data_IF_043803949930
#
_entry.id   IF_043803949930
#
_cell.length_a   1.000
_cell.length_b   1.000
_cell.length_c   1.000
_cell.angle_alpha   90.00
_cell.angle_beta   90.00
_cell.angle_gamma   90.00
#
_symmetry.space_group_name_H-M   'P 1'
#
loop_
_entity.id
_entity.type
_entity.pdbx_description
1 polymer ?
#
# COMPACT_ATOMS: atom_id res chain seq x y z
N UNK A 1 -0.07 22.94 22.74
CA UNK A 1 0.08 22.41 21.23
C UNK A 1 1.61 22.83 21.27
N UNK A 2 1.87 21.27 21.36
CA UNK A 2 3.58 21.32 21.71
C UNK A 2 3.54 21.38 20.01
N UNK A 3 4.85 22.18 19.77
CA UNK A 3 5.85 22.61 18.37
C UNK A 3 5.36 20.51 17.85
N UNK A 4 4.88 21.21 16.28
CA UNK A 4 4.82 19.95 15.64
C UNK A 4 6.78 19.97 15.65
N UNK A 5 6.88 18.22 15.85
CA UNK A 5 8.50 18.25 15.27
C UNK A 5 8.49 18.34 14.17
N UNK A 6 9.60 18.93 13.32
CA UNK A 6 9.93 19.27 12.27
C UNK A 6 9.75 17.56 11.74
N UNK A 7 9.84 17.29 10.13
CA UNK A 7 9.08 16.01 9.94
C UNK A 7 10.51 15.69 9.23
N UNK A 8 11.27 14.66 9.56
CA UNK A 8 12.72 14.37 9.28
C UNK A 8 12.92 14.36 7.85
N UNK A 9 13.98 14.82 7.36
CA UNK A 9 14.08 14.33 5.26
C UNK A 9 14.50 13.34 5.10
N UNK A 10 13.46 12.89 4.14
CA UNK A 10 13.45 11.69 3.27
C UNK A 10 11.77 12.01 2.28
N UNK A 11 11.57 10.78 2.26
CA UNK A 11 10.65 10.28 0.68
C UNK A 11 9.58 9.28 1.26
N UNK A 12 8.78 9.51 0.24
CA UNK A 12 7.62 8.64 0.30
C UNK A 12 7.70 7.40 -1.29
N UNK A 13 7.68 6.32 -0.38
CA UNK A 13 7.81 5.14 -1.81
C UNK A 13 6.24 4.94 -2.11
N UNK A 14 5.68 4.60 -2.93
CA UNK A 14 4.17 3.96 -3.03
C UNK A 14 4.55 2.66 -4.28
N UNK A 15 4.32 1.49 -3.55
CA UNK A 15 4.66 0.48 -5.05
C UNK A 15 3.36 0.63 -5.80
N UNK A 16 3.57 -0.05 -6.76
CA UNK A 16 2.23 0.03 -8.17
C UNK A 16 1.37 1.44 -7.96
N UNK A 17 2.14 2.32 -8.06
CA UNK A 17 1.45 4.11 -8.25
C UNK A 17 1.17 4.46 -9.14
N UNK A 18 1.30 3.68 -10.47
CA UNK A 18 0.55 4.54 -11.73
C UNK A 18 -0.92 4.64 -12.07
N UNK A 19 -1.64 4.20 -11.21
CA UNK A 19 -2.94 3.86 -11.06
C UNK A 19 -3.57 3.77 -10.06
N UNK A 20 -5.00 3.87 -9.91
CA UNK A 20 -6.06 3.38 -8.65
C UNK A 20 -5.89 3.92 -7.39
N UNK A 21 -5.12 3.18 -6.01
CA UNK A 21 -5.71 3.59 -4.81
C UNK A 21 -3.95 4.21 -4.66
N UNK A 22 -3.05 3.47 -5.38
CA UNK A 22 -1.65 4.38 -5.30
C UNK A 22 -1.47 5.55 -5.99
N UNK A 23 -1.89 5.47 -6.98
CA UNK A 23 -1.61 6.96 -7.20
C UNK A 23 -2.31 8.22 -6.56
N UNK A 24 -3.69 7.60 -6.30
CA UNK A 24 -4.21 8.74 -5.29
C UNK A 24 -3.67 8.92 -3.93
N UNK A 25 -2.99 8.16 -3.27
CA UNK A 25 -1.97 7.83 -2.18
C UNK A 25 -0.87 8.59 -2.40
N UNK A 26 -0.23 8.69 -3.96
CA UNK A 26 1.01 9.25 -4.46
C UNK A 26 0.80 10.86 -4.13
N UNK A 27 -0.78 11.52 -4.80
CA UNK A 27 -0.58 12.30 -4.76
C UNK A 27 -0.74 13.34 -3.45
N UNK A 28 -1.68 12.46 -2.71
CA UNK A 28 -2.09 12.90 -1.03
C UNK A 28 -1.09 13.25 -0.27
N UNK A 29 0.01 12.36 -0.59
CA UNK A 29 1.46 12.25 0.07
C UNK A 29 2.33 13.34 -0.15
N UNK A 30 2.35 13.65 -1.74
CA UNK A 30 2.98 14.76 -2.29
C UNK A 30 2.59 16.07 -1.97
N UNK A 31 0.67 16.43 -1.56
CA UNK A 31 0.40 17.41 -0.74
C UNK A 31 0.67 17.83 0.46
N UNK A 32 1.18 16.49 1.13
CA UNK A 32 1.57 16.61 2.46
C UNK A 32 3.12 17.10 2.84
N UNK A 33 3.55 17.34 1.44
CA UNK A 33 5.27 17.89 0.81
C UNK A 33 6.63 16.45 0.91
N UNK A 34 5.61 15.75 1.03
CA UNK A 34 6.83 14.31 0.70
C UNK A 34 7.55 14.06 -0.75
N UNK A 35 8.44 14.22 -1.02
CA UNK A 35 9.36 13.60 -2.27
C UNK A 35 9.03 12.30 -2.35
N UNK A 36 8.04 12.10 -3.46
CA UNK A 36 7.17 10.90 -3.34
C UNK A 36 7.75 10.14 -4.78
N UNK A 37 8.68 8.71 -4.39
CA UNK A 37 8.67 7.55 -5.89
C UNK A 37 7.50 6.88 -6.23
N UNK A 38 7.22 7.81 -7.36
CA UNK A 38 6.04 6.62 -8.04
C UNK A 38 6.77 5.55 -8.70
N UNK A 39 6.37 4.20 -8.02
CA UNK A 39 7.00 3.26 -8.74
C UNK A 39 5.85 2.35 -9.68
N UNK A 40 6.37 1.81 -10.74
CA UNK A 40 5.40 1.03 -11.73
C UNK A 40 6.15 0.00 -11.91
N UNK A 41 5.89 -1.30 -12.91
CA UNK A 41 6.43 -2.28 -13.28
C UNK A 41 6.25 -1.85 -14.86
N UNK A 42 4.93 -1.75 -15.54
CA UNK A 42 5.01 -1.83 -16.76
C UNK A 42 4.31 -0.38 -17.12
N UNK A 43 3.37 0.12 -16.61
CA UNK A 43 2.69 1.27 -16.64
C UNK A 43 3.14 2.42 -16.78
N UNK A 44 4.63 3.07 -17.70
CA UNK A 44 5.51 4.43 -17.37
C UNK A 44 4.77 5.25 -17.76
N UNK A 45 3.67 5.11 -18.73
CA UNK A 45 2.45 6.55 -19.16
C UNK A 45 1.67 6.88 -17.70
N UNK A 46 1.06 5.97 -17.18
CA UNK A 46 0.00 6.10 -16.30
C UNK A 46 1.02 6.80 -14.72
N UNK A 47 2.36 6.65 -15.03
CA UNK A 47 2.97 6.51 -13.81
C UNK A 47 3.30 8.27 -14.02
N UNK A 48 3.94 8.42 -15.80
CA UNK A 48 4.19 9.75 -15.96
C UNK A 48 3.18 10.75 -15.92
N UNK A 49 1.83 10.09 -15.56
CA UNK A 49 0.81 11.22 -15.24
C UNK A 49 0.69 11.64 -14.30
N UNK A 50 0.97 10.42 -13.23
CA UNK A 50 0.90 10.80 -11.95
C UNK A 50 1.92 11.82 -11.41
N UNK A 51 3.31 12.01 -12.46
CA UNK A 51 4.25 12.81 -11.76
C UNK A 51 3.76 14.01 -11.91
N UNK A 52 3.58 14.24 -13.30
CA UNK A 52 3.16 15.82 -14.06
C UNK A 52 1.76 16.42 -12.68
N UNK A 53 1.04 15.22 -12.49
CA UNK A 53 -0.18 16.03 -11.69
C UNK A 53 0.25 16.50 -10.21
N UNK A 54 1.65 15.54 -9.59
CA UNK A 54 2.14 16.64 -8.36
C UNK A 54 2.60 17.52 -8.21
N UNK A 55 3.54 17.50 -9.63
CA UNK A 55 4.16 18.53 -10.12
C UNK A 55 3.76 19.99 -10.06
N UNK A 56 2.77 19.46 -11.17
CA UNK A 56 1.18 20.84 -11.37
C UNK A 56 0.78 21.35 -10.00
N UNK A 57 0.85 20.51 -9.55
CA UNK A 57 0.16 20.53 -7.35
C UNK A 57 1.24 21.72 -6.70
N UNK A 58 2.56 21.78 -7.33
CA UNK A 58 3.75 22.19 -6.53
C UNK A 58 4.48 21.28 -5.40
N UNK A 59 4.12 20.04 -5.60
CA UNK A 59 4.85 19.03 -5.09
C UNK A 59 6.21 18.77 -5.91
N UNK A 60 6.85 17.13 -5.26
CA UNK A 60 8.08 16.56 -5.58
C UNK A 60 8.02 15.14 -6.13
N UNK A 61 8.09 14.95 -7.37
CA UNK A 61 7.87 13.30 -7.33
C UNK A 61 8.68 12.31 -8.45
N UNK A 62 9.19 11.42 -8.14
CA UNK A 62 10.36 10.79 -9.34
C UNK A 62 9.91 9.09 -9.67
N UNK A 63 10.13 9.11 -10.64
CA UNK A 63 9.32 7.90 -11.48
C UNK A 63 10.36 6.69 -11.44
N UNK A 64 9.88 5.52 -10.74
CA UNK A 64 10.60 4.64 -10.59
C UNK A 64 10.72 3.37 -10.69
N UNK A 65 10.74 2.89 -12.31
CA UNK A 65 10.69 1.32 -12.46
C UNK A 65 10.97 0.24 -11.79
N UNK A 66 10.06 -0.87 -11.32
CA UNK A 66 10.58 -1.97 -11.02
C UNK A 66 10.06 -2.73 -10.38
N UNK A 67 9.97 -4.13 -10.64
CA UNK A 67 9.19 -5.25 -10.28
C UNK A 67 9.07 -5.29 -8.86
N UNK A 68 7.81 -5.61 -7.85
CA UNK A 68 8.07 -5.63 -6.60
C UNK A 68 8.02 -6.85 -6.09
N UNK A 69 8.01 -7.79 -6.93
CA UNK A 69 8.47 -9.59 -6.59
C UNK A 69 10.12 -9.52 -7.18
N UNK A 70 10.40 -8.74 -7.78
CA UNK A 70 12.30 -8.82 -7.94
C UNK A 70 12.74 -8.18 -6.77
N UNK A 71 14.00 -9.39 -6.25
CA UNK A 71 14.65 -8.75 -4.40
C UNK A 71 15.53 -7.33 -5.15
N UNK A 72 16.33 -7.57 -6.36
CA UNK A 72 17.33 -6.29 -6.49
C UNK A 72 16.14 -5.17 -6.80
N UNK A 73 15.03 -5.35 -7.48
CA UNK A 73 14.42 -4.38 -7.86
C UNK A 73 14.14 -3.67 -6.43
N UNK A 74 13.41 -4.43 -5.73
CA UNK A 74 13.02 -3.73 -3.96
C UNK A 74 14.31 -3.03 -3.39
N UNK A 75 15.38 -4.14 -3.47
CA UNK A 75 16.81 -3.41 -2.33
C UNK A 75 16.89 -1.67 -3.54
N UNK A 76 16.71 -1.66 -4.51
CA UNK A 76 16.78 -0.56 -5.92
C UNK A 76 16.06 1.01 -5.09
N UNK A 77 14.71 -0.07 -5.29
CA UNK A 77 13.40 1.12 -5.07
C UNK A 77 13.88 2.08 -3.80
N UNK A 78 14.19 1.31 -2.58
CA UNK A 78 14.41 1.45 -0.93
C UNK A 78 15.87 2.48 -0.64
N UNK A 79 16.48 1.95 -1.58
CA UNK A 79 17.97 2.50 -1.42
C UNK A 79 17.68 4.00 -1.17
N UNK A 80 18.63 5.15 -0.45
CA UNK A 80 18.72 6.06 -0.24
C UNK A 80 18.89 6.85 -1.76
N UNK A 81 18.45 8.13 -2.06
CA UNK A 81 18.59 8.38 -3.67
C UNK A 81 18.65 10.03 -2.69
N UNK A 82 18.90 10.94 -3.67
CA UNK A 82 18.55 12.77 -3.95
C UNK A 82 17.72 12.90 -2.78
N UNK A 83 16.77 12.13 -2.78
CA UNK A 83 15.63 11.91 -2.53
C UNK A 83 15.53 12.13 -0.61
N UNK A 84 16.70 11.46 -0.34
CA UNK A 84 16.60 10.96 0.77
C UNK A 84 16.66 9.75 0.78
N UNK A 85 16.57 9.15 2.57
CA UNK A 85 16.04 8.16 3.65
C UNK A 85 14.07 7.70 3.11
N UNK A 86 13.69 6.21 2.94
CA UNK A 86 12.23 5.86 2.45
C UNK A 86 12.01 6.00 4.15
N UNK A 87 11.41 6.88 4.33
CA UNK A 87 10.77 7.26 5.71
C UNK A 87 8.81 7.30 5.55
N UNK A 88 8.36 7.02 4.84
CA UNK A 88 7.01 6.72 4.44
C UNK A 88 6.85 5.41 3.38
N UNK A 89 6.80 4.34 3.90
CA UNK A 89 6.05 3.03 2.63
C UNK A 89 5.17 2.48 2.57
N UNK A 90 4.90 2.76 1.49
CA UNK A 90 3.05 2.44 1.06
C UNK A 90 3.48 1.04 0.30
N UNK A 91 3.05 -0.16 0.77
CA UNK A 91 2.98 -1.71 0.14
C UNK A 91 1.47 -1.45 -0.69
N UNK A 92 1.74 -1.05 -1.74
CA UNK A 92 0.10 -1.16 -2.31
C UNK A 92 0.51 -2.18 -3.69
N UNK A 93 1.25 -2.10 -4.54
CA UNK A 93 1.55 -3.33 -5.25
C UNK A 93 0.68 -4.64 -5.11
N UNK A 94 -0.19 -5.43 -5.90
CA UNK A 94 -0.38 -6.50 -5.86
C UNK A 94 -1.17 -6.89 -6.99
N UNK A 95 -1.35 -7.99 -7.25
CA UNK A 95 -2.00 -9.02 -8.36
C UNK A 95 -3.39 -9.84 -8.01
N UNK A 96 -3.64 -10.65 -8.58
CA UNK A 96 -5.04 -11.25 -7.99
C UNK A 96 -4.88 -12.66 -9.41
N UNK A 97 -5.20 -13.75 -8.93
CA UNK A 97 -5.48 -14.58 -10.22
C UNK A 97 -6.30 -15.50 -9.66
N UNK A 98 -7.83 -15.10 -9.66
CA UNK A 98 -9.18 -15.99 -9.11
C UNK A 98 -9.32 -16.89 -10.03
N UNK A 99 -9.22 -18.22 -9.23
CA UNK A 99 -9.87 -19.37 -9.86
C UNK A 99 -10.59 -20.17 -8.28
N UNK A 100 -11.19 -21.56 -7.96
CA UNK A 100 -11.58 -22.39 -7.52
C UNK A 100 -10.00 -23.20 -7.14
N UNK A 101 -10.16 -23.49 -5.77
CA UNK A 101 -9.06 -24.14 -5.32
C UNK A 101 -8.47 -25.63 -6.16
N UNK A 102 -9.05 -26.29 -6.57
CA UNK A 102 -9.04 -27.50 -7.29
C UNK A 102 -8.10 -26.85 -8.57
N UNK A 103 -8.58 -25.65 -9.38
CA UNK A 103 -8.05 -25.18 -10.56
C UNK A 103 -7.00 -24.66 -10.47
N UNK A 104 -6.58 -23.93 -9.22
CA UNK A 104 -5.34 -23.25 -9.45
C UNK A 104 -4.09 -23.93 -9.06
N UNK A 105 -2.96 -23.60 -9.98
CA UNK A 105 -1.97 -24.21 -10.05
C UNK A 105 -1.23 -22.99 -9.39
N UNK A 106 0.69 -24.09 -9.02
CA UNK A 106 1.66 -23.73 -8.18
C UNK A 106 2.04 -22.35 -8.72
N UNK A 107 2.17 -22.10 -10.03
CA UNK A 107 2.71 -20.71 -10.99
C UNK A 107 1.50 -19.62 -10.38
N UNK A 108 0.19 -19.99 -10.79
CA UNK A 108 -0.99 -18.69 -9.88
C UNK A 108 -0.38 -18.77 -8.70
N UNK A 109 -0.54 -19.77 -7.65
CA UNK A 109 -0.09 -19.19 -6.07
C UNK A 109 1.17 -18.62 -5.84
N UNK A 110 2.33 -18.83 -6.63
CA UNK A 110 3.52 -18.30 -6.39
C UNK A 110 3.60 -17.41 -7.06
N UNK A 111 3.27 -16.90 -7.46
CA UNK A 111 2.70 -15.24 -8.45
C UNK A 111 1.96 -14.50 -7.59
N UNK A 112 1.11 -14.75 -6.94
CA UNK A 112 0.05 -14.17 -5.95
C UNK A 112 0.92 -14.03 -4.62
N UNK A 113 1.26 -14.95 -4.10
CA UNK A 113 2.29 -14.59 -2.49
C UNK A 113 3.23 -13.87 -2.91
N UNK A 114 4.35 -14.00 -4.22
CA UNK A 114 5.59 -13.32 -4.17
C UNK A 114 5.47 -12.17 -4.28
N UNK A 115 4.07 -11.51 -4.85
CA UNK A 115 4.03 -10.16 -5.31
C UNK A 115 3.21 -9.56 -4.31
N UNK A 116 2.32 -10.33 -3.50
CA UNK A 116 1.48 -9.60 -2.54
C UNK A 116 2.06 -9.36 -1.62
N UNK A 117 2.73 -10.74 -0.91
CA UNK A 117 3.30 -10.86 0.57
C UNK A 117 4.68 -10.42 0.51
N UNK A 118 5.88 -11.37 -0.31
CA UNK A 118 6.74 -11.68 -0.53
C UNK A 118 7.67 -10.27 -0.65
N UNK A 119 6.81 -9.53 -1.34
CA UNK A 119 7.35 -8.08 -1.77
C UNK A 119 7.11 -7.34 -0.37
N UNK A 120 6.10 -7.49 0.28
CA UNK A 120 5.59 -6.16 1.53
C UNK A 120 6.71 -6.69 2.49
N UNK A 121 7.49 -8.12 2.44
CA UNK A 121 8.18 -8.47 3.31
C UNK A 121 9.65 -7.85 3.41
N UNK A 122 9.73 -7.79 1.70
CA UNK A 122 10.90 -7.48 1.97
C UNK A 122 11.46 -6.03 1.36
N UNK A 123 10.66 -5.46 0.67
CA UNK A 123 10.62 -3.93 1.10
C UNK A 123 10.70 -3.49 2.18
N UNK A 124 9.78 -4.11 3.44
CA UNK A 124 9.81 -3.37 5.04
C UNK A 124 10.80 -3.82 6.22
N UNK A 125 11.41 -4.77 4.92
CA UNK A 125 12.84 -5.31 5.66
C UNK A 125 14.12 -4.07 5.25
N UNK A 126 13.78 -4.02 3.85
CA UNK A 126 14.72 -2.70 3.23
C UNK A 126 14.71 -1.21 3.84
N UNK A 127 13.63 -1.22 4.39
CA UNK A 127 13.33 0.55 4.73
C UNK A 127 13.13 0.92 6.36
N UNK A 128 12.95 -0.66 7.26
CA UNK A 128 13.46 -0.17 8.67
C UNK A 128 14.88 -0.35 9.49
N UNK A 129 15.62 -0.43 8.60
CA UNK A 129 17.15 -0.30 8.85
C UNK A 129 17.24 1.79 9.04
N UNK A 130 16.76 2.28 8.30
CA UNK A 130 16.93 3.76 7.85
C UNK A 130 15.68 4.39 8.94
N UNK A 131 14.44 3.94 8.49
CA UNK A 131 13.27 4.45 9.82
C UNK A 131 13.80 4.33 11.27
N UNK A 132 14.06 3.58 11.58
CA UNK A 132 14.85 2.69 13.01
C UNK A 132 15.91 3.89 13.51
N UNK A 133 16.90 4.39 12.72
CA UNK A 133 18.38 5.12 12.51
C UNK A 133 17.37 6.72 12.50
N UNK A 134 16.27 7.02 12.42
CA UNK A 134 15.89 8.22 11.89
C UNK A 134 14.84 8.36 12.87
N UNK A 135 14.84 7.49 13.80
CA UNK A 135 13.49 7.12 15.03
C UNK A 135 12.20 7.94 14.37
N UNK A 136 12.19 7.52 13.02
CA UNK A 136 10.53 8.03 12.45
C UNK A 136 10.15 6.92 11.39
N UNK A 137 9.45 6.19 11.16
CA UNK A 137 8.57 5.74 10.45
C UNK A 137 7.33 5.51 9.99
N UNK A 138 7.26 5.12 8.78
CA UNK A 138 5.51 5.00 8.22
C UNK A 138 5.22 4.04 7.76
N UNK A 139 4.82 2.29 8.13
CA UNK A 139 4.98 1.53 7.11
C UNK A 139 2.86 0.98 6.78
N UNK A 140 2.76 1.10 6.01
CA UNK A 140 1.07 1.18 5.56
C UNK A 140 1.20 -0.20 4.35
N UNK A 141 0.48 -1.10 4.84
CA UNK A 141 0.14 -2.32 4.06
C UNK A 141 -1.11 -2.53 3.63
N UNK A 142 -1.49 -2.28 1.93
CA UNK A 142 -2.38 -2.22 1.66
C UNK A 142 -2.64 -4.03 1.34
N UNK A 143 -3.95 -4.05 2.43
CA UNK A 143 -4.12 -5.51 2.19
C UNK A 143 -5.38 -5.84 1.44
N UNK A 144 -6.73 -6.38 1.89
CA UNK A 144 -8.25 -6.64 1.75
C UNK A 144 -8.83 -7.09 2.82
N UNK A 145 -10.31 -7.03 2.60
CA UNK A 145 -11.00 -7.23 2.94
C UNK A 145 -11.41 -8.73 3.08
N UNK A 146 -10.73 -9.54 1.58
CA UNK A 146 -10.48 -11.08 1.16
C UNK A 146 -9.16 -11.56 2.24
N UNK A 147 -8.29 -10.53 3.30
CA UNK A 147 -7.77 -11.31 3.69
C UNK A 147 -8.26 -11.76 5.80
N UNK A 148 -9.38 -10.99 5.37
CA UNK A 148 -10.62 -11.30 6.71
C UNK A 148 -11.36 -11.88 6.98
N UNK A 149 -12.41 -11.65 5.54
CA UNK A 149 -13.39 -12.96 5.82
C UNK A 149 -13.18 -13.60 4.40
N UNK A 150 -13.86 -15.09 3.98
CA UNK A 150 -13.70 -15.71 2.72
C UNK A 150 -14.01 -15.21 1.56
N UNK A 151 -13.85 -15.27 0.40
CA UNK A 151 -13.60 -14.85 -0.57
C UNK A 151 -14.07 -16.03 -1.32
N UNK A 152 -15.05 -17.09 -2.30
CA UNK A 152 -14.64 -17.98 -2.91
C UNK A 152 -14.09 -17.64 -3.97
N UNK A 153 -13.08 -18.68 -4.71
CA UNK A 153 -12.41 -18.25 -6.03
C UNK A 153 -11.32 -17.26 -5.83
N UNK A 154 -10.78 -16.95 -4.61
CA UNK A 154 -9.70 -16.14 -3.99
C UNK A 154 -8.64 -16.62 -3.25
N UNK A 155 -8.24 -17.61 -2.94
CA UNK A 155 -7.69 -18.81 -1.98
C UNK A 155 -6.44 -18.11 -1.92
N UNK A 156 -5.61 -18.37 -3.33
CA UNK A 156 -4.38 -17.39 -3.23
C UNK A 156 -3.95 -16.04 -2.56
N UNK A 157 -5.08 -15.14 -3.00
CA UNK A 157 -5.19 -13.79 -3.08
C UNK A 157 -5.79 -13.54 -1.15
N UNK A 158 -6.77 -14.13 -1.11
CA UNK A 158 -6.92 -14.37 0.62
C UNK A 158 -5.81 -14.64 1.47
N UNK A 159 -5.30 -15.60 0.96
CA UNK A 159 -3.62 -15.89 1.87
C UNK A 159 -2.80 -15.00 1.64
N UNK A 160 -2.64 -14.35 0.49
CA UNK A 160 -1.40 -13.43 0.55
C UNK A 160 -1.52 -12.20 1.62
N UNK A 161 -2.90 -11.44 1.44
CA UNK A 161 -3.87 -10.45 2.53
C UNK A 161 -3.86 -10.88 3.83
N UNK A 162 -4.13 -12.06 3.92
CA UNK A 162 -4.19 -12.42 5.85
C UNK A 162 -2.77 -12.64 6.47
N UNK A 163 -1.79 -13.06 5.33
CA UNK A 163 -0.18 -13.33 5.36
C UNK A 163 0.16 -11.46 5.92
N UNK A 164 -0.19 -10.56 4.95
CA UNK A 164 -0.01 -9.22 5.29
C UNK A 164 -0.59 -8.26 6.73
N UNK A 165 -2.09 -8.87 7.03
CA UNK A 165 -2.56 -8.48 7.79
C UNK A 165 -1.36 -9.40 9.33
N UNK A 166 -1.08 -10.56 9.36
CA UNK A 166 -0.28 -11.07 10.33
C UNK A 166 1.26 -10.47 10.51
N UNK A 167 1.54 -9.77 9.23
CA UNK A 167 3.13 -9.76 9.25
C UNK A 167 3.02 -8.19 10.00
N UNK A 168 2.09 -7.67 9.51
CA UNK A 168 2.13 -5.94 9.71
C UNK A 168 1.74 -5.86 11.79
N UNK A 169 0.96 -7.14 12.30
CA UNK A 169 1.24 -7.10 13.74
C UNK A 169 2.37 -7.31 14.19
N UNK A 170 3.19 -8.47 13.71
CA UNK A 170 4.32 -8.59 14.00
C UNK A 170 5.21 -7.95 14.03
N UNK A 171 5.62 -6.92 13.19
CA UNK A 171 6.52 -6.02 12.79
C UNK A 171 6.28 -4.78 13.35
N UNK A 172 4.85 -4.57 13.71
CA UNK A 172 4.91 -3.38 14.62
C UNK A 172 5.19 -3.58 15.95
N UNK A 173 4.91 -4.42 16.51
CA UNK A 173 5.30 -5.01 17.85
C UNK A 173 7.35 -4.79 18.01
N UNK A 174 7.66 -5.37 16.86
CA UNK A 174 9.05 -5.57 16.70
C UNK A 174 9.74 -3.85 16.98
N UNK A 175 8.63 -3.24 16.18
CA UNK A 175 10.00 -1.71 15.87
C UNK A 175 9.26 -0.31 16.72
N UNK A 176 7.91 -0.69 17.07
CA UNK A 176 7.34 0.63 17.90
C UNK A 176 8.42 1.41 18.71
N UNK A 177 9.45 0.94 19.58
CA UNK A 177 10.34 1.69 20.53
C UNK A 177 10.95 2.37 19.82
N UNK A 178 11.09 2.33 18.48
CA UNK A 178 11.80 2.78 17.29
C UNK A 178 11.24 4.36 16.64
N UNK A 179 9.65 4.64 17.12
CA UNK A 179 9.58 5.48 16.22
C UNK A 179 8.68 5.27 15.20
N UNK A 180 8.49 4.01 14.88
CA UNK A 180 8.36 3.37 13.39
C UNK A 180 6.84 2.95 13.83
N UNK A 181 6.04 3.07 13.06
CA UNK A 181 4.33 2.83 13.03
C UNK A 181 4.27 1.63 11.72
N UNK A 182 3.85 0.50 11.77
CA UNK A 182 3.49 -0.45 11.13
C UNK A 182 2.09 -0.86 11.31
N UNK A 183 0.61 -0.67 9.96
CA UNK A 183 -0.15 -0.60 10.03
C UNK A 183 -0.41 -0.82 8.46
N UNK A 184 -2.15 -1.89 8.63
CA UNK A 184 -2.98 -2.33 6.99
C UNK A 184 -3.61 -1.49 6.88
N UNK A 185 -4.24 -1.26 5.94
CA UNK A 185 -5.83 -0.81 5.30
C UNK A 185 -6.41 -2.06 4.66
N UNK A 186 -7.26 -2.17 4.61
CA UNK A 186 -8.03 -3.65 4.01
C UNK A 186 -9.28 -2.95 3.60
N UNK A 187 -8.98 -2.29 1.76
CA UNK A 187 -10.26 -1.85 1.46
C UNK A 187 -11.07 -3.38 0.63
N UNK A 188 -12.47 -2.94 0.81
CA UNK A 188 -13.27 -3.66 -0.04
C UNK A 188 -13.72 -3.68 -1.41
N UNK A 189 -14.43 -3.22 -1.84
CA UNK A 189 -15.19 -3.08 -3.14
C UNK A 189 -14.47 -1.46 -4.07
N UNK A 190 -13.15 -1.23 -4.19
CA UNK A 190 -13.03 -0.01 -4.64
C UNK A 190 -13.27 0.41 -6.35
N UNK A 191 -13.66 1.05 -6.52
CA UNK A 191 -13.64 1.41 -8.28
C UNK A 191 -12.22 1.75 -8.95
N UNK A 192 -11.64 0.74 -9.22
CA UNK A 192 -10.12 0.74 -10.03
C UNK A 192 -10.47 -0.73 -11.24
N UNK A 193 -9.25 -0.35 -12.07
CA UNK A 193 -9.17 -1.11 -13.30
C UNK A 193 -9.19 -2.48 -12.54
N UNK A 194 -8.81 -2.82 -10.98
CA UNK A 194 -8.30 -4.30 -10.63
C UNK A 194 -10.13 -4.62 -10.00
N UNK A 195 -10.88 -3.99 -10.53
CA UNK A 195 -12.36 -4.14 -9.97
C UNK A 195 -13.42 -4.07 -11.01
N UNK A 196 -13.21 -3.70 -12.49
CA UNK A 196 -14.17 -2.95 -13.47
C UNK A 196 -14.48 -4.45 -13.91
N UNK A 197 -13.91 -5.45 -14.29
CA UNK A 197 -15.14 -6.76 -13.98
C UNK A 197 -15.78 -7.17 -13.37
N UNK A 198 -15.92 -6.85 -11.79
CA UNK A 198 -16.59 -7.41 -10.72
C UNK A 198 -17.55 -6.12 -10.71
N UNK A 199 -17.70 -5.28 -11.28
CA UNK A 199 -18.69 -3.91 -11.05
C UNK A 199 -19.66 -4.23 -11.80
N UNK A 200 -20.01 -4.92 -12.59
CA UNK A 200 -21.22 -5.16 -13.60
C UNK A 200 -22.50 -5.94 -13.46
N UNK A 201 -22.33 -6.12 -11.81
CA UNK A 201 -23.17 -6.82 -10.91
C UNK A 201 -24.02 -5.89 -9.68
N UNK A 202 -24.94 -6.71 -9.02
CA UNK A 202 -26.06 -6.54 -8.17
C UNK A 202 -24.44 -6.29 -6.88
N UNK A 203 -23.33 -6.52 -6.84
CA UNK A 203 -22.18 -6.66 -5.96
C UNK A 203 -22.40 -5.25 -4.65
N UNK A 204 -22.84 -4.14 -5.50
CA UNK A 204 -23.09 -2.61 -4.78
C UNK A 204 -24.41 -2.80 -3.70
N UNK A 205 -25.36 -4.06 -4.22
CA UNK A 205 -26.37 -4.15 -3.41
C UNK A 205 -25.48 -4.92 -1.98
N UNK A 206 -24.78 -5.61 -2.20
CA UNK A 206 -24.17 -6.41 -0.77
C UNK A 206 -23.46 -5.61 -0.03
N UNK A 207 -23.60 -3.91 -0.45
CA UNK A 207 -22.67 -3.45 0.75
C UNK A 207 -23.78 -2.72 1.40
N UNK A 208 -23.67 -2.57 2.88
CA UNK A 208 -24.56 -2.16 3.67
C UNK A 208 -24.45 -0.38 2.62
N UNK A 209 -23.28 0.04 3.00
CA UNK A 209 -23.40 1.32 2.47
C UNK A 209 -23.74 1.77 0.66
N UNK A 210 -24.27 0.75 0.15
CA UNK A 210 -25.12 0.57 -1.05
C UNK A 210 -24.13 1.32 -2.52
N UNK A 211 -23.06 1.19 -1.96
CA UNK A 211 -22.23 1.99 -3.26
C UNK A 211 -20.66 1.26 -3.29
N UNK A 212 -19.68 1.13 -4.39
CA UNK A 212 -18.33 0.79 -4.17
C UNK A 212 -17.96 2.14 -3.53
N UNK A 213 -16.26 1.45 -2.74
CA UNK A 213 -15.59 2.72 -2.99
C UNK A 213 -14.96 3.74 -3.82
N UNK A 214 -14.09 4.72 -3.44
CA UNK A 214 -13.06 5.73 -4.36
C UNK A 214 -11.79 4.93 -3.90
N UNK A 215 -10.73 5.32 -4.34
CA UNK A 215 -9.33 5.11 -4.29
C UNK A 215 -9.04 6.11 -3.68
N UNK A 216 -9.87 7.40 -3.73
CA UNK A 216 -9.73 8.62 -2.64
C UNK A 216 -9.86 8.02 -1.09
N UNK A 217 -10.86 7.21 -1.07
CA UNK A 217 -11.68 7.16 0.48
C UNK A 217 -10.23 5.82 1.19
N UNK A 218 -9.79 5.51 0.23
CA UNK A 218 -8.86 4.57 0.66
C UNK A 218 -7.57 5.23 1.08
N UNK A 219 -6.68 6.14 0.36
CA UNK A 219 -5.89 6.93 0.07
C UNK A 219 -5.87 8.19 1.16
N UNK A 220 -7.11 8.62 1.88
CA UNK A 220 -7.25 9.35 2.76
C UNK A 220 -6.75 8.66 3.98
N UNK A 221 -7.25 7.47 4.19
CA UNK A 221 -6.81 6.58 5.34
C UNK A 221 -5.28 6.37 5.55
N UNK A 222 -4.52 6.23 4.63
CA UNK A 222 -3.38 5.87 4.28
C UNK A 222 -2.97 6.72 4.43
N UNK A 223 -3.01 8.64 3.99
CA UNK A 223 -2.47 9.34 4.35
C UNK A 223 -2.81 10.01 5.89
N UNK A 224 -3.57 9.18 6.66
CA UNK A 224 -4.04 9.68 7.76
C UNK A 224 -3.13 8.63 8.84
N UNK A 225 -2.90 7.06 8.32
CA UNK A 225 -1.77 7.00 8.71
C UNK A 225 -0.29 7.47 8.72
N UNK A 226 -0.14 7.62 7.93
CA UNK A 226 1.04 8.42 7.37
C UNK A 226 1.65 9.50 8.19
N UNK A 227 0.65 10.10 8.72
CA UNK A 227 0.38 11.15 9.70
C UNK A 227 1.26 11.46 10.61
N UNK A 228 1.55 12.21 11.45
CA UNK A 228 1.99 12.38 13.07
C UNK A 228 0.61 12.48 13.63
N UNK A 229 -0.23 13.18 13.57
CA UNK A 229 -1.45 12.55 13.88
C UNK A 229 -2.21 11.05 14.49
N UNK A 230 -1.28 9.86 13.74
CA UNK A 230 -1.46 8.52 13.80
C UNK A 230 0.08 7.97 14.53
N UNK A 231 0.46 8.89 15.04
CA UNK A 231 1.94 8.35 15.96
C UNK A 231 1.84 7.44 16.64
N UNK A 232 0.42 7.38 17.64
CA UNK A 232 0.12 6.42 18.29
C UNK A 232 -0.59 4.56 17.93
N UNK A 233 -0.98 5.02 16.44
CA UNK A 233 -1.29 4.16 15.89
C UNK A 233 -0.87 2.83 15.43
N UNK A 234 -0.57 1.69 15.78
CA UNK A 234 0.20 0.86 15.20
C UNK A 234 -0.05 -0.91 15.75
N UNK A 235 0.19 -1.54 14.00
CA UNK A 235 -0.57 -2.85 14.40
C UNK A 235 -1.96 -3.17 14.30
N UNK A 236 -2.58 -1.77 13.39
CA UNK A 236 -4.16 -2.18 13.59
C UNK A 236 -4.69 -2.52 12.06
N UNK A 237 -5.45 -2.74 11.81
CA UNK A 237 -5.55 -3.04 10.44
C UNK A 237 -7.21 -2.53 10.26
N UNK A 238 -6.85 -1.18 9.84
CA UNK A 238 -8.34 -0.14 9.27
C UNK A 238 -9.10 -0.90 8.34
N UNK A 239 -10.07 -1.07 8.49
CA UNK A 239 -10.90 -1.54 7.31
C UNK A 239 -11.93 -0.33 6.58
N UNK A 240 -11.71 -0.44 5.31
CA UNK A 240 -12.29 0.92 4.33
C UNK A 240 -13.23 0.16 3.39
N UNK A 241 -14.45 -0.68 3.73
CA UNK A 241 -15.28 -1.37 2.86
C UNK A 241 -16.83 -0.90 2.82
N UNK A 242 -17.49 0.07 3.70
CA UNK A 242 -18.34 0.55 3.38
C UNK A 242 -19.69 -0.25 4.02
N UNK A 243 -18.78 -1.27 5.31
CA UNK A 243 -19.58 -2.24 6.15
C UNK A 243 -19.57 -3.60 5.69
N UNK A 244 -18.77 -3.98 4.34
CA UNK A 244 -19.52 -5.36 3.90
C UNK A 244 -18.51 -6.21 4.64
N UNK A 245 -17.54 -5.84 5.89
CA UNK A 245 -17.20 -6.97 6.57
C UNK A 245 -17.69 -6.97 7.82
N UNK A 246 -18.65 -5.89 8.49
CA UNK A 246 -18.85 -6.01 9.56
C UNK A 246 -19.56 -7.37 10.00
#
# INVERSE_FOLDING_TARGET
VSDAAARPEGCALVTGSSRGIGAATALLLAADGWPVRVNFRNDEEGAKQVVARIEDAGGTATLWQGDVADAADVERLVAPGEDGPVLVLVNNAGVRMDGLSPQLDDEQWATVIDTNLTSTFRATRAALPKMMRARFGRVINVASVAGIRANPGQANYSASKAGVIGFTKTVAAEVARRGVTVNAVAPGLIETAFTEEVLEGDMAKAIPARRVGTPEEVAACIRFLASPQASYVTGTTLTVDGGLSA
#
